data_IF_291401172636
#
_entry.id   IF_291401172636
#
_cell.length_a   1.000
_cell.length_b   1.000
_cell.length_c   1.000
_cell.angle_alpha   90.00
_cell.angle_beta   90.00
_cell.angle_gamma   90.00
#
_symmetry.space_group_name_H-M   'P 1'
#
loop_
_entity.id
_entity.type
_entity.pdbx_description
1 polymer ?
#
# COMPACT_ATOMS: atom_id res chain seq x y z
N UNK A 1 5.23 7.59 -4.99
CA UNK A 1 6.48 6.99 -4.56
C UNK A 1 6.64 5.84 -4.73
N UNK A 2 7.99 5.40 -5.22
CA UNK A 2 8.29 3.90 -5.43
C UNK A 2 7.12 3.09 -6.09
N UNK A 3 6.77 3.90 -7.01
CA UNK A 3 5.28 3.13 -8.05
C UNK A 3 5.32 3.62 -9.31
N UNK A 4 5.02 2.18 -10.13
CA UNK A 4 5.33 2.92 -11.72
C UNK A 4 4.80 4.00 -11.99
N UNK A 5 4.73 4.81 -12.52
CA UNK A 5 3.80 6.06 -13.23
C UNK A 5 2.81 5.97 -13.58
N UNK A 6 1.60 6.82 -14.22
CA UNK A 6 0.85 6.69 -15.47
C UNK A 6 1.40 7.30 -16.60
N UNK A 7 1.03 7.17 -17.89
CA UNK A 7 1.11 7.68 -18.85
C UNK A 7 0.79 9.45 -18.54
N UNK A 8 1.88 9.92 -18.60
CA UNK A 8 2.08 11.63 -18.43
C UNK A 8 2.27 12.27 -17.18
N UNK A 9 2.45 10.83 -16.23
CA UNK A 9 3.25 11.11 -15.12
C UNK A 9 4.53 11.00 -14.75
N UNK A 10 4.90 11.40 -13.56
CA UNK A 10 6.48 10.94 -12.81
C UNK A 10 6.19 10.34 -11.49
N UNK A 11 6.95 8.79 -11.59
CA UNK A 11 7.50 8.32 -10.56
C UNK A 11 9.07 8.52 -9.68
N UNK A 12 8.84 8.99 -8.67
CA UNK A 12 10.24 8.94 -7.86
C UNK A 12 10.50 7.43 -7.09
N UNK A 13 11.50 7.17 -6.95
CA UNK A 13 11.75 5.74 -6.62
C UNK A 13 12.99 5.77 -5.49
N UNK A 14 13.08 5.41 -4.42
CA UNK A 14 14.27 5.83 -3.24
C UNK A 14 14.49 4.08 -2.86
N UNK A 15 15.50 3.93 -2.70
CA UNK A 15 16.26 2.49 -2.34
C UNK A 15 15.71 2.38 -0.68
N UNK A 16 14.84 3.01 -0.18
CA UNK A 16 14.60 2.40 0.96
C UNK A 16 13.78 1.11 0.89
N UNK A 17 12.71 1.11 -0.18
CA UNK A 17 11.91 -0.11 -0.58
C UNK A 17 12.62 -1.14 -1.40
N UNK A 18 13.44 -1.08 -2.47
CA UNK A 18 14.01 -1.83 -3.32
C UNK A 18 15.31 -1.14 -3.69
N UNK A 19 16.01 -1.54 -4.15
CA UNK A 19 17.26 -1.25 -5.05
C UNK A 19 16.89 -1.77 -6.57
N UNK A 20 15.99 -2.47 -7.09
CA UNK A 20 15.76 -2.46 -8.42
C UNK A 20 14.20 -2.31 -8.51
N UNK A 21 13.34 -1.15 -9.88
CA UNK A 21 12.24 -1.44 -9.98
C UNK A 21 12.21 -1.98 -11.44
N UNK A 22 11.16 -2.86 -11.27
CA UNK A 22 10.62 -4.21 -11.97
C UNK A 22 9.54 -3.71 -13.08
N UNK A 23 9.17 -4.23 -13.75
CA UNK A 23 8.00 -3.88 -14.76
C UNK A 23 7.77 -2.25 -15.04
N UNK A 24 8.74 -1.41 -14.76
CA UNK A 24 8.72 -0.71 -15.45
C UNK A 24 8.11 0.02 -17.29
N UNK A 25 7.40 0.62 -17.67
CA UNK A 25 6.99 0.54 -19.12
C UNK A 25 8.29 1.23 -19.76
N UNK A 26 8.56 0.73 -21.28
CA UNK A 26 9.45 1.36 -21.31
C UNK A 26 9.52 2.89 -22.76
N UNK A 27 8.31 3.48 -21.91
CA UNK A 27 8.05 4.40 -22.97
C UNK A 27 8.61 6.11 -21.85
N UNK A 28 9.35 6.02 -21.39
CA UNK A 28 9.52 7.16 -20.52
C UNK A 28 11.51 7.58 -20.47
N UNK A 29 11.32 8.32 -19.98
CA UNK A 29 12.92 8.92 -19.69
C UNK A 29 13.17 9.03 -17.80
N UNK A 30 14.47 8.42 -17.74
CA UNK A 30 14.66 8.02 -16.47
C UNK A 30 15.99 9.37 -16.14
N UNK A 31 16.06 9.72 -14.71
CA UNK A 31 16.96 10.55 -14.31
C UNK A 31 17.12 10.19 -13.01
N UNK A 32 18.90 9.63 -12.57
CA UNK A 32 19.31 8.66 -11.59
C UNK A 32 19.91 10.33 -10.79
N UNK A 33 20.03 10.48 -9.81
CA UNK A 33 20.12 11.88 -8.63
C UNK A 33 20.94 10.69 -8.06
N UNK A 34 22.48 11.38 -7.51
CA UNK A 34 23.00 10.72 -6.19
C UNK A 34 23.94 11.91 -5.86
N UNK A 35 23.70 12.11 -4.49
CA UNK A 35 24.11 13.23 -3.48
C UNK A 35 23.54 14.53 -3.70
N UNK A 36 22.46 14.34 -4.42
CA UNK A 36 21.12 15.59 -4.86
C UNK A 36 21.90 16.15 -6.17
N UNK A 37 22.77 15.65 -6.87
CA UNK A 37 23.44 15.98 -8.36
C UNK A 37 22.47 14.88 -9.45
N UNK A 38 22.40 15.36 -10.45
CA UNK A 38 21.95 14.62 -11.59
C UNK A 38 23.05 14.01 -11.99
N UNK A 39 23.07 12.47 -11.86
CA UNK A 39 24.73 12.26 -12.37
C UNK A 39 23.90 11.01 -13.82
N UNK A 40 22.86 10.96 -14.10
CA UNK A 40 22.68 10.60 -15.93
C UNK A 40 21.00 10.57 -15.88
N UNK A 41 20.95 11.01 -17.23
CA UNK A 41 19.66 11.02 -17.81
C UNK A 41 19.72 10.11 -19.17
N UNK A 42 18.83 9.27 -19.16
CA UNK A 42 18.34 7.99 -20.49
C UNK A 42 17.05 7.78 -20.86
N UNK A 43 16.45 7.88 -22.14
CA UNK A 43 15.80 6.54 -22.12
C UNK A 43 15.30 5.49 -21.54
N UNK A 44 14.65 5.28 -20.85
CA UNK A 44 14.03 3.82 -19.98
C UNK A 44 13.86 3.00 -21.05
N UNK A 45 14.76 2.08 -21.67
CA UNK A 45 14.39 1.02 -22.50
C UNK A 45 14.29 -0.27 -22.54
N UNK A 46 14.10 -0.23 -20.90
CA UNK A 46 14.00 -1.80 -20.44
C UNK A 46 13.41 -1.25 -19.51
N UNK A 47 13.13 -2.86 -18.63
CA UNK A 47 11.68 -2.50 -17.67
C UNK A 47 12.07 -2.84 -16.50
N UNK A 48 13.72 -2.83 -16.16
CA UNK A 48 14.17 -2.83 -15.10
C UNK A 48 15.22 -2.13 -14.73
N UNK A 49 15.08 -1.33 -13.64
CA UNK A 49 15.67 -0.16 -12.94
C UNK A 49 16.98 -0.09 -11.88
N UNK A 50 18.03 -0.06 -11.64
CA UNK A 50 18.28 0.31 -10.49
C UNK A 50 18.31 1.65 -10.04
N UNK A 51 18.19 1.86 -8.32
CA UNK A 51 17.63 2.84 -7.97
C UNK A 51 19.30 2.80 -6.80
N UNK A 52 20.14 3.68 -7.17
CA UNK A 52 21.04 3.91 -6.63
C UNK A 52 20.85 4.57 -4.43
N UNK A 53 21.67 3.94 -3.76
CA UNK A 53 21.77 3.67 -2.44
C UNK A 53 22.11 5.22 -1.95
N UNK A 54 22.63 6.02 -2.58
CA UNK A 54 23.49 7.68 -2.65
C UNK A 54 22.38 8.53 -3.25
N UNK A 55 20.98 7.88 -3.56
CA UNK A 55 20.22 9.21 -3.71
C UNK A 55 18.46 8.40 -4.33
N UNK A 56 18.07 8.81 -5.48
CA UNK A 56 17.15 8.32 -5.88
C UNK A 56 16.93 8.37 -7.39
N UNK A 57 15.26 7.74 -8.12
CA UNK A 57 15.61 7.70 -9.49
C UNK A 57 14.36 8.42 -9.61
N UNK A 58 13.87 9.42 -10.99
CA UNK A 58 12.63 9.71 -11.13
C UNK A 58 12.41 9.33 -12.49
N UNK A 59 11.35 8.96 -12.84
CA UNK A 59 10.55 8.13 -14.07
C UNK A 59 9.92 9.41 -14.45
N UNK A 60 9.76 9.61 -15.93
CA UNK A 60 9.07 10.01 -16.54
C UNK A 60 8.15 9.79 -17.22
N UNK A 61 6.99 9.82 -17.36
CA UNK A 61 6.43 8.89 -19.01
C UNK A 61 5.54 10.11 -20.02
N UNK A 62 5.68 9.91 -21.12
CA UNK A 62 5.15 10.69 -22.06
C UNK A 62 5.12 11.77 -22.00
N UNK A 63 4.69 12.99 -21.67
CA UNK A 63 4.69 14.76 -21.56
C UNK A 63 5.80 14.67 -20.42
N UNK A 64 5.17 13.95 -19.30
CA UNK A 64 6.32 14.02 -17.87
C UNK A 64 7.85 13.86 -18.29
N UNK A 65 7.62 12.97 -18.93
CA UNK A 65 9.74 12.55 -19.76
C UNK A 65 9.98 13.33 -20.48
N UNK A 66 9.55 14.24 -21.49
CA UNK A 66 9.76 14.93 -22.44
C UNK A 66 10.38 15.93 -21.27
N UNK A 67 9.74 16.33 -20.35
CA UNK A 67 10.47 17.39 -19.29
C UNK A 67 11.45 17.24 -18.94
N UNK A 68 11.75 15.58 -18.80
CA UNK A 68 13.30 15.17 -17.88
C UNK A 68 14.42 14.94 -18.84
N UNK A 69 14.28 14.57 -19.99
CA UNK A 69 15.26 14.07 -21.21
C UNK A 69 16.22 15.07 -21.13
N UNK A 70 15.77 17.01 -21.12
CA UNK A 70 16.90 17.59 -21.45
C UNK A 70 17.71 17.74 -20.35
N UNK A 71 17.11 17.23 -19.28
CA UNK A 71 18.22 17.67 -17.77
C UNK A 71 19.40 17.34 -17.76
N UNK A 72 20.40 18.50 -17.73
CA UNK A 72 21.94 18.56 -17.95
C UNK A 72 22.67 17.18 -16.63
N UNK A 73 23.52 16.70 -16.92
CA UNK A 73 24.18 16.20 -15.93
C UNK A 73 24.86 16.91 -14.85
N UNK A 74 25.35 16.86 -13.53
CA UNK A 74 25.73 17.69 -12.62
C UNK A 74 24.70 19.14 -12.68
N UNK A 75 23.40 18.85 -12.73
CA UNK A 75 22.34 19.52 -12.40
C UNK A 75 21.59 19.19 -10.98
N UNK A 76 21.72 20.53 -9.81
CA UNK A 76 21.45 19.92 -8.75
C UNK A 76 19.96 19.90 -8.52
N UNK A 77 19.32 18.49 -7.99
CA UNK A 77 18.24 18.01 -7.50
C UNK A 77 17.70 17.86 -6.32
N UNK A 78 16.77 18.48 -5.63
CA UNK A 78 16.36 18.17 -4.64
C UNK A 78 14.61 17.25 -4.57
N UNK A 79 14.89 16.22 -3.85
CA UNK A 79 13.65 15.72 -3.15
C UNK A 79 13.13 16.13 -1.69
N UNK A 80 11.92 16.84 -1.98
CA UNK A 80 11.48 17.69 -0.52
C UNK A 80 9.87 16.26 -0.42
N UNK A 81 9.59 15.88 0.55
CA UNK A 81 8.85 15.17 0.67
C UNK A 81 8.11 15.66 1.72
N UNK A 82 6.60 15.94 1.94
CA UNK A 82 6.03 16.67 2.73
C UNK A 82 4.73 15.68 3.27
N UNK A 83 4.10 15.77 3.97
CA UNK A 83 2.50 15.22 4.16
C UNK A 83 1.17 16.21 4.08
N UNK A 84 0.35 16.23 3.17
CA UNK A 84 -0.63 16.68 3.55
C UNK A 84 -1.24 17.02 4.58
N UNK A 85 -1.55 15.95 5.69
CA UNK A 85 -2.39 15.92 6.29
C UNK A 85 -1.22 16.00 7.70
N UNK A 86 -0.80 16.81 8.41
CA UNK A 86 0.26 17.02 9.39
C UNK A 86 -0.43 16.10 10.42
N UNK A 87 -1.20 15.42 10.75
CA UNK A 87 -1.61 14.24 11.63
C UNK A 87 -0.28 13.11 11.44
N UNK A 88 0.33 13.54 10.19
CA UNK A 88 1.53 11.96 10.12
C UNK A 88 2.91 12.66 9.97
N UNK A 89 2.85 13.93 10.69
CA UNK A 89 3.92 14.46 10.55
C UNK A 89 5.02 14.25 11.65
N UNK A 90 6.27 13.49 11.65
CA UNK A 90 6.39 12.66 12.85
C UNK A 90 6.23 11.49 13.45
N UNK A 91 5.34 10.37 12.24
CA UNK A 91 5.20 9.13 12.82
C UNK A 91 6.45 7.67 12.26
N UNK A 92 6.76 7.08 12.74
CA UNK A 92 7.50 6.10 12.44
C UNK A 92 7.00 5.45 11.60
N UNK A 93 5.51 5.06 11.24
CA UNK A 93 5.26 3.67 10.92
C UNK A 93 3.39 4.45 10.47
N UNK A 94 4.06 4.08 9.03
CA UNK A 94 2.32 4.51 8.59
C UNK A 94 1.85 3.34 7.43
N UNK A 95 0.49 2.93 7.82
CA UNK A 95 0.32 1.92 6.96
C UNK A 95 -1.05 2.57 5.88
N UNK A 96 -0.86 2.16 4.48
CA UNK A 96 -2.43 2.38 3.72
C UNK A 96 -3.12 1.37 3.62
N UNK A 97 -4.51 1.59 4.05
CA UNK A 97 -5.28 0.23 3.74
C UNK A 97 -6.59 0.83 3.54
N UNK A 98 -7.50 -0.03 3.88
CA UNK A 98 -8.74 0.42 3.61
C UNK A 98 -10.22 -0.12 3.02
N UNK A 99 -11.42 -0.04 3.20
CA UNK A 99 -12.25 1.16 3.58
C UNK A 99 -11.81 1.40 5.08
N UNK A 100 -12.40 2.57 5.50
CA UNK A 100 -12.61 3.16 7.05
C UNK A 100 -13.52 2.29 7.38
N UNK A 101 -13.74 1.55 8.44
CA UNK A 101 -14.96 0.60 9.06
C UNK A 101 -15.43 1.61 9.99
N UNK A 102 -14.76 2.53 11.14
CA UNK A 102 -15.85 3.06 12.39
C UNK A 102 -14.04 4.10 12.13
N UNK A 103 -15.26 5.22 12.67
CA UNK A 103 -13.79 6.20 13.28
C UNK A 103 -14.74 6.96 14.46
N UNK A 104 -14.32 6.83 15.85
CA UNK A 104 -14.89 7.93 16.41
C UNK A 104 -16.16 7.43 16.75
N UNK A 105 -16.46 5.80 16.84
CA UNK A 105 -17.48 4.74 17.33
C UNK A 105 -18.31 4.43 16.55
N UNK A 106 -17.95 5.13 15.43
CA UNK A 106 -19.39 5.52 14.09
C UNK A 106 -18.86 4.65 13.09
N UNK A 107 -19.77 4.14 12.63
CA UNK A 107 -19.61 3.28 10.86
C UNK A 107 -19.30 4.39 10.19
N UNK A 108 -18.04 4.52 9.16
CA UNK A 108 -17.88 4.71 8.17
C UNK A 108 -18.78 4.11 6.73
N UNK A 109 -19.54 4.98 6.18
CA UNK A 109 -19.76 4.68 4.42
C UNK A 109 -19.31 5.21 3.59
N UNK A 110 -17.82 5.55 3.60
CA UNK A 110 -16.92 5.72 2.29
C UNK A 110 -16.57 4.14 1.35
N UNK A 111 -16.85 4.22 0.33
CA UNK A 111 -16.53 3.19 -0.55
C UNK A 111 -15.22 3.24 -0.70
N UNK A 112 -14.19 4.82 -0.61
CA UNK A 112 -12.61 5.06 -0.62
C UNK A 112 -11.99 4.43 -2.84
N UNK A 113 -12.90 4.86 -3.36
CA UNK A 113 -12.68 3.99 -4.77
C UNK A 113 -13.01 2.54 -4.63
N UNK A 114 -13.15 1.92 -3.77
CA UNK A 114 -13.33 0.23 -3.81
C UNK A 114 -14.43 -0.18 -4.59
N UNK A 115 -13.75 -1.17 -5.57
CA UNK A 115 -15.42 -1.82 -6.34
C UNK A 115 -16.55 -2.39 -5.63
N UNK A 116 -18.09 -2.35 -6.47
CA UNK A 116 -19.28 -2.93 -5.52
C UNK A 116 -18.74 -4.29 -4.90
N UNK A 117 -17.92 -5.27 -6.50
CA UNK A 117 -17.70 -6.47 -5.66
C UNK A 117 -16.92 -6.43 -4.14
N UNK A 118 -15.79 -5.58 -3.84
CA UNK A 118 -15.39 -5.26 -2.43
C UNK A 118 -15.96 -5.28 -1.58
N UNK A 119 -16.99 -4.41 -2.27
CA UNK A 119 -17.94 -3.84 -0.42
C UNK A 119 -19.21 -4.63 -0.23
N UNK A 120 -19.93 -5.08 -1.08
CA UNK A 120 -21.32 -6.02 -1.22
C UNK A 120 -21.28 -7.56 -1.11
N UNK A 121 -19.96 -7.77 -1.06
CA UNK A 121 -19.61 -9.41 -1.60
C UNK A 121 -19.21 -9.98 -0.24
N UNK A 122 -19.68 -11.24 0.12
CA UNK A 122 -19.26 -11.69 1.47
C UNK A 122 -17.47 -12.13 1.30
N UNK A 123 -16.72 -11.93 1.65
CA UNK A 123 -15.33 -12.27 2.27
C UNK A 123 -15.00 -12.55 3.28
N UNK A 124 -13.48 -13.26 3.30
CA UNK A 124 -12.87 -13.10 4.38
C UNK A 124 -12.29 -11.73 4.98
N UNK A 125 -12.14 -11.01 6.22
CA UNK A 125 -11.83 -9.97 6.04
C UNK A 125 -10.24 -10.17 7.47
N UNK A 126 -9.66 -8.93 7.24
CA UNK A 126 -8.27 -8.78 7.95
C UNK A 126 -8.75 -7.33 8.04
N UNK A 127 -8.59 -6.95 9.69
CA UNK A 127 -8.86 -5.73 10.00
C UNK A 127 -7.90 -5.32 11.41
N UNK A 128 -7.38 -3.78 11.53
CA UNK A 128 -6.64 -3.75 12.75
C UNK A 128 -8.02 -2.48 13.25
N UNK A 129 -8.07 -2.67 14.54
CA UNK A 129 -9.02 -1.23 15.35
C UNK A 129 -8.06 -0.98 16.52
N UNK A 130 -8.84 -0.04 17.33
CA UNK A 130 -8.71 0.35 18.33
C UNK A 130 -9.92 0.56 19.59
N UNK A 131 -9.64 -0.12 20.72
CA UNK A 131 -10.83 0.14 21.51
C UNK A 131 -10.51 1.48 22.59
N UNK A 132 -9.33 2.16 22.40
CA UNK A 132 -8.70 3.39 22.89
C UNK A 132 -7.34 2.75 23.92
N UNK A 133 -7.82 1.75 24.55
CA UNK A 133 -6.82 1.00 25.23
C UNK A 133 -5.72 -0.10 24.28
N UNK A 134 -6.25 -0.43 23.45
CA UNK A 134 -5.55 -1.56 22.98
C UNK A 134 -5.54 -1.95 21.55
N UNK A 135 -4.58 -1.80 20.68
CA UNK A 135 -4.86 -2.36 19.11
C UNK A 135 -5.05 -3.90 19.11
N UNK A 136 -6.25 -4.23 18.06
CA UNK A 136 -7.21 -5.29 17.54
C UNK A 136 -6.56 -5.62 16.02
N UNK A 137 -6.14 -6.74 16.01
CA UNK A 137 -5.79 -7.35 14.74
C UNK A 137 -6.78 -8.54 14.99
N UNK A 138 -7.34 -8.51 14.02
CA UNK A 138 -9.04 -9.60 13.73
C UNK A 138 -8.86 -10.14 12.37
N UNK A 139 -9.38 -11.13 12.06
CA UNK A 139 -9.15 -11.91 11.04
C UNK A 139 -10.83 -12.28 11.14
N UNK A 140 -11.37 -12.36 9.95
CA UNK A 140 -13.08 -12.96 10.30
C UNK A 140 -12.50 -14.32 8.72
N UNK A 141 -12.90 -15.35 9.00
CA UNK A 141 -12.55 -16.42 7.89
C UNK A 141 -14.06 -16.42 7.25
N UNK A 142 -13.88 -16.85 5.84
CA UNK A 142 -14.52 -16.81 4.61
C UNK A 142 -14.46 -17.41 3.12
N UNK A 143 -15.05 -17.94 2.55
CA UNK A 143 -15.67 -18.84 1.22
C UNK A 143 -15.21 -20.10 1.57
N UNK A 144 -15.82 -21.21 3.07
CA UNK A 144 -15.63 -21.86 3.41
C UNK A 144 -17.69 -21.98 3.87
N UNK A 145 -18.27 -22.72 3.12
CA UNK A 145 -19.86 -23.13 3.24
C UNK A 145 -20.14 -24.09 4.82
N UNK A 146 -19.21 -24.58 5.60
CA UNK A 146 -19.26 -25.40 6.01
C UNK A 146 -18.33 -24.56 7.75
N UNK A 147 -17.91 -23.54 7.72
CA UNK A 147 -17.26 -22.78 8.72
C UNK A 147 -17.70 -21.28 8.44
N UNK A 148 -17.28 -20.51 7.56
CA UNK A 148 -17.44 -19.46 7.69
C UNK A 148 -17.89 -18.59 5.86
N UNK A 149 -18.76 -18.38 5.81
CA UNK A 149 -19.07 -17.20 4.39
C UNK A 149 -18.28 -16.44 4.33
N UNK A 150 -17.88 -15.92 5.51
CA UNK A 150 -17.19 -13.82 5.48
C UNK A 150 -18.39 -13.42 5.71
N UNK A 151 -17.62 -11.49 5.43
CA UNK A 151 -18.40 -11.02 5.74
C UNK A 151 -18.24 -9.20 4.63
N UNK A 152 -19.73 -8.69 4.44
CA UNK A 152 -19.41 -7.25 3.69
C UNK A 152 -18.65 -6.26 4.86
N UNK A 153 -18.18 -5.50 3.60
CA UNK A 153 -17.59 -4.43 4.60
C UNK A 153 -19.01 -3.57 5.69
N UNK A 154 -20.07 -3.52 5.38
CA UNK A 154 -20.88 -3.38 6.07
C UNK A 154 -21.23 -4.12 7.61
N UNK A 155 -20.85 -5.48 6.99
CA UNK A 155 -21.11 -6.09 8.14
C UNK A 155 -19.74 -6.44 9.23
N UNK A 156 -18.57 -6.48 8.69
CA UNK A 156 -17.60 -5.49 9.18
C UNK A 156 -17.54 -4.77 10.29
N UNK A 157 -17.93 -3.97 9.84
CA UNK A 157 -18.16 -2.60 10.68
C UNK A 157 -19.19 -2.85 11.45
N UNK A 158 -19.93 -3.54 11.58
CA UNK A 158 -20.98 -3.77 12.50
C UNK A 158 -20.17 -5.05 13.59
N UNK A 159 -19.74 -5.55 12.93
CA UNK A 159 -18.23 -6.27 13.75
C UNK A 159 -17.43 -5.50 15.35
N UNK A 160 -16.88 -4.78 14.39
CA UNK A 160 -16.38 -3.64 14.93
C UNK A 160 -16.58 -2.76 16.11
N UNK A 161 -18.36 -2.25 15.71
CA UNK A 161 -18.89 -1.78 16.91
C UNK A 161 -19.10 -3.37 17.85
N UNK A 162 -19.68 -4.11 18.03
CA UNK A 162 -19.86 -4.81 18.92
C UNK A 162 -19.01 -5.14 19.47
N UNK A 163 -17.50 -5.37 19.42
CA UNK A 163 -16.37 -5.17 20.01
C UNK A 163 -15.43 -4.45 20.68
N UNK A 164 -16.63 -3.29 20.34
CA UNK A 164 -16.22 -1.71 21.35
C UNK A 164 -15.35 -0.89 20.51
N UNK A 165 -14.93 -1.25 19.32
CA UNK A 165 -13.82 -0.52 18.93
C UNK A 165 -14.27 0.81 18.44
N UNK A 166 -13.62 1.81 18.85
CA UNK A 166 -13.62 3.03 18.49
C UNK A 166 -13.26 3.53 17.28
N UNK A 167 -11.97 2.82 16.56
CA UNK A 167 -11.54 3.29 15.36
C UNK A 167 -11.20 1.91 14.87
N UNK A 168 -11.26 1.47 13.47
CA UNK A 168 -11.34 0.29 12.70
C UNK A 168 -10.92 0.69 11.19
N UNK A 169 -9.91 0.44 10.80
CA UNK A 169 -9.50 0.17 9.18
C UNK A 169 -9.55 -1.28 8.93
N UNK A 170 -10.09 -1.32 7.59
CA UNK A 170 -10.04 -2.69 6.97
C UNK A 170 -8.72 -3.06 6.09
N UNK A 171 -8.01 -4.06 6.01
CA UNK A 171 -6.96 -4.45 5.75
C UNK A 171 -7.40 -5.09 4.55
N UNK A 172 -5.89 -5.80 3.97
CA UNK A 172 -6.21 -6.75 2.44
C UNK A 172 -6.52 -8.14 3.42
N UNK A 173 -7.76 -8.39 2.50
CA UNK A 173 -9.06 -9.37 2.48
C UNK A 173 -9.01 -10.70 1.11
N UNK A 174 -9.88 -11.24 2.21
CA UNK A 174 -10.15 -12.45 1.06
C UNK A 174 -8.92 -13.61 1.25
N UNK A 175 -7.97 -14.34 -0.15
CA UNK A 175 -7.39 -15.22 0.04
C UNK A 175 -5.79 -14.57 0.53
N UNK A 176 -5.81 -13.27 1.36
CA UNK A 176 -4.23 -12.85 2.25
C UNK A 176 -4.93 -12.64 3.48
N UNK A 177 -6.49 -12.89 3.77
CA UNK A 177 -6.60 -13.10 5.31
C UNK A 177 -6.08 -14.09 5.98
N UNK A 178 -5.11 -13.42 7.05
CA UNK A 178 -4.44 -14.42 7.28
C UNK A 178 -3.41 -14.14 8.85
N UNK A 179 -3.19 -14.76 9.77
CA UNK A 179 -2.60 -14.28 11.28
C UNK A 179 -1.91 -15.61 12.07
N UNK A 180 -1.09 -15.09 12.31
CA UNK A 180 0.03 -16.10 12.59
C UNK A 180 0.29 -15.82 14.65
N UNK A 181 0.36 -16.57 15.37
CA UNK A 181 0.35 -16.52 16.73
C UNK A 181 1.56 -17.79 17.25
N UNK A 182 2.40 -17.48 17.79
CA UNK A 182 3.61 -18.73 18.16
C UNK A 182 3.81 -19.71 16.84
N UNK A 183 4.34 -19.32 16.01
CA UNK A 183 4.74 -20.03 15.00
C UNK A 183 3.68 -20.84 14.11
N UNK A 184 2.12 -20.47 13.79
CA UNK A 184 1.32 -21.16 13.99
C UNK A 184 -0.13 -20.29 13.11
N UNK A 185 -0.10 -20.66 12.36
CA UNK A 185 -1.93 -20.02 11.97
C UNK A 185 -2.87 -20.06 12.81
N UNK A 186 -3.54 -19.13 13.12
CA UNK A 186 -4.71 -19.89 13.59
C UNK A 186 -6.17 -19.04 13.22
N UNK A 187 -6.18 -19.02 12.18
CA UNK A 187 -7.22 -19.05 11.41
C UNK A 187 -7.45 -19.95 10.23
N UNK A 188 -9.10 -20.08 9.38
CA UNK A 188 -8.74 -21.21 8.61
C UNK A 188 -8.58 -20.12 7.39
N UNK A 189 -7.20 -20.17 6.35
CA UNK A 189 -7.28 -19.51 4.75
C UNK A 189 -8.33 -20.34 3.62
N UNK A 190 -8.90 -19.54 3.21
CA UNK A 190 -9.71 -20.35 2.25
C UNK A 190 -8.98 -21.43 0.97
N UNK A 191 -9.53 -22.41 1.52
CA UNK A 191 -8.49 -23.50 1.27
C UNK A 191 -7.55 -24.36 1.03
N UNK A 192 -7.07 -23.91 2.72
CA UNK A 192 -6.22 -24.10 3.56
C UNK A 192 -4.98 -23.78 3.38
N UNK A 193 -4.78 -23.06 2.26
CA UNK A 193 -3.22 -21.80 1.72
C UNK A 193 -3.39 -21.00 2.14
N UNK A 194 -2.31 -20.62 2.97
CA UNK A 194 -2.15 -18.70 2.94
C UNK A 194 -1.26 -18.23 1.68
N UNK A 195 -1.84 -17.18 0.82
CA UNK A 195 -1.10 -17.04 -0.24
C UNK A 195 -0.26 -16.13 0.13
N UNK A 196 0.75 -15.73 -0.63
CA UNK A 196 1.83 -14.86 -0.63
C UNK A 196 0.91 -13.22 -0.70
N UNK A 197 1.72 -12.66 0.09
CA UNK A 197 1.31 -11.20 0.36
C UNK A 197 2.74 -9.83 -0.01
N UNK A 198 2.59 -9.41 -0.36
CA UNK A 198 3.90 -8.29 -0.56
C UNK A 198 4.11 -7.71 0.86
N UNK A 199 3.04 -7.26 1.58
CA UNK A 199 3.92 -6.93 2.97
C UNK A 199 3.09 -7.62 4.19
N UNK A 200 3.60 -7.73 5.75
CA UNK A 200 2.71 -8.51 6.86
C UNK A 200 2.72 -7.28 8.09
N UNK A 201 1.87 -7.58 8.87
CA UNK A 201 1.79 -6.44 10.16
C UNK A 201 3.19 -7.46 11.06
N UNK A 202 4.34 -6.96 11.91
CA UNK A 202 4.58 -7.82 12.70
C UNK A 202 4.99 -7.29 13.85
N UNK A 203 4.74 -8.15 14.89
CA UNK A 203 5.24 -7.59 16.52
C UNK A 203 5.53 -8.79 16.90
#
# INVERSE_FOLDING_TARGET
>A
MNSIPPLGGIGVFTPDVWSYITGAPTDGWEVTVKGGIVSGVRHASTSNHFVTREGFLVIGRGAAGELLKDIPTGTPLTLRIQWVDDGFTGLDNILQAGPMLVKGGQKVFDPEGFSPRTLSVPHPRSFVGSDGERLWFVVIDGRDPWHSNGTTIAETAAATQRLGLIDALNLDGGGSSSIWWSGKIVNLPPGGVVRPVPYALVF
#
